data_IF_944141955357
#
_entry.id   IF_944141955357
#
_cell.length_a   1.000
_cell.length_b   1.000
_cell.length_c   1.000
_cell.angle_alpha   90.00
_cell.angle_beta   90.00
_cell.angle_gamma   90.00
#
_symmetry.space_group_name_H-M   'P 1'
#
loop_
_entity.id
_entity.type
_entity.pdbx_description
1 polymer ?
#
# COMPACT_ATOMS: atom_id res chain seq x y z
N UNK A 1 1.85 7.20 -10.80
CA UNK A 1 2.07 6.32 -9.90
C UNK A 1 3.08 6.92 -8.45
N UNK A 2 3.85 7.03 -8.46
CA UNK A 2 5.27 7.24 -7.42
C UNK A 2 4.99 8.90 -7.23
N UNK A 3 4.84 9.69 -8.52
CA UNK A 3 5.15 11.09 -8.49
C UNK A 3 3.59 11.43 -7.77
N UNK A 4 2.33 10.74 -7.62
CA UNK A 4 1.33 11.10 -6.75
C UNK A 4 1.50 10.87 -5.20
N UNK A 5 2.38 10.02 -4.95
CA UNK A 5 2.29 10.02 -3.57
C UNK A 5 2.87 11.13 -2.81
N UNK A 6 2.32 12.04 -1.73
CA UNK A 6 2.09 13.33 -1.04
C UNK A 6 3.77 13.05 -0.76
N UNK A 7 4.43 12.08 -0.22
CA UNK A 7 5.93 12.55 0.38
C UNK A 7 6.74 12.25 -0.48
N UNK A 8 6.44 12.29 -1.93
CA UNK A 8 7.67 11.95 -2.69
C UNK A 8 7.56 13.62 -3.75
N UNK A 9 8.68 14.23 -3.65
CA UNK A 9 9.11 15.35 -3.98
C UNK A 9 9.33 15.65 -5.56
N UNK A 10 10.47 14.34 -6.04
CA UNK A 10 10.80 14.21 -7.14
C UNK A 10 10.74 12.52 -7.71
N UNK A 11 10.81 12.43 -8.83
CA UNK A 11 10.87 11.24 -9.34
C UNK A 11 12.43 11.06 -10.25
N UNK A 12 13.32 10.29 -10.38
CA UNK A 12 14.11 9.90 -11.01
C UNK A 12 14.17 8.75 -11.54
N UNK A 13 13.92 8.92 -13.10
CA UNK A 13 13.46 8.29 -14.53
C UNK A 13 15.35 7.28 -14.57
N UNK A 14 15.18 5.97 -14.98
CA UNK A 14 16.48 5.32 -15.20
C UNK A 14 17.43 4.92 -14.30
N UNK A 15 16.86 5.29 -12.47
CA UNK A 15 18.07 4.97 -11.66
C UNK A 15 18.59 3.04 -12.08
N UNK A 16 20.02 3.30 -11.21
CA UNK A 16 20.55 1.81 -11.48
C UNK A 16 19.79 1.07 -10.57
N UNK A 17 19.84 -0.62 -10.53
CA UNK A 17 19.18 -1.20 -9.75
C UNK A 17 19.67 -1.09 -8.99
N UNK A 18 21.03 -1.29 -8.23
CA UNK A 18 21.48 -1.04 -6.80
C UNK A 18 21.84 0.54 -6.87
N UNK A 19 22.12 0.91 -5.74
CA UNK A 19 22.02 1.97 -4.91
C UNK A 19 23.74 1.90 -4.70
N UNK A 20 24.38 3.36 -5.53
CA UNK A 20 25.79 3.25 -5.11
C UNK A 20 26.15 5.02 -4.58
N UNK A 21 27.38 4.92 -4.57
CA UNK A 21 27.74 6.41 -3.55
C UNK A 21 27.63 7.49 -4.71
N UNK A 22 27.95 7.20 -5.62
CA UNK A 22 27.96 8.27 -7.07
C UNK A 22 26.36 8.43 -7.40
N UNK A 23 25.33 7.66 -6.86
CA UNK A 23 23.84 7.88 -7.27
C UNK A 23 23.43 9.07 -6.26
N UNK A 24 24.27 8.51 -4.90
CA UNK A 24 23.67 9.79 -4.25
C UNK A 24 24.07 11.09 -4.09
N UNK A 25 25.48 10.85 -4.59
CA UNK A 25 26.26 11.79 -4.78
C UNK A 25 25.97 13.11 -6.09
N UNK A 26 25.50 12.35 -6.86
CA UNK A 26 24.57 13.07 -8.40
C UNK A 26 23.48 13.70 -8.06
N UNK A 27 22.68 13.23 -6.96
CA UNK A 27 21.57 13.87 -6.67
C UNK A 27 21.81 14.39 -5.50
N UNK A 28 23.06 14.79 -5.09
CA UNK A 28 23.07 15.62 -3.85
C UNK A 28 22.31 14.89 -2.39
N UNK A 29 22.10 13.60 -2.47
CA UNK A 29 21.20 12.88 -1.85
C UNK A 29 21.93 12.48 -0.35
N UNK A 30 21.87 12.60 1.17
CA UNK A 30 22.43 12.39 2.17
C UNK A 30 23.07 11.45 2.64
N UNK A 31 21.51 10.05 2.18
CA UNK A 31 21.25 9.00 2.60
C UNK A 31 20.12 8.03 1.88
N UNK A 32 20.25 6.45 1.43
CA UNK A 32 19.62 6.09 0.93
C UNK A 32 18.24 5.43 2.12
N UNK A 33 17.17 5.45 1.72
CA UNK A 33 16.15 4.22 2.57
C UNK A 33 15.78 3.30 1.86
N UNK A 34 15.69 2.13 2.63
CA UNK A 34 15.44 0.50 2.01
C UNK A 34 15.05 -0.17 3.68
N UNK A 35 13.98 -0.89 2.69
CA UNK A 35 13.48 -2.37 3.85
C UNK A 35 14.17 -3.01 4.64
N UNK A 36 13.61 -3.80 5.50
CA UNK A 36 14.73 -4.58 6.16
C UNK A 36 15.02 -5.99 5.66
N UNK A 37 14.62 -5.93 4.37
CA UNK A 37 14.97 -7.61 3.61
C UNK A 37 16.53 -7.91 3.10
N UNK A 38 16.77 -9.30 3.81
CA UNK A 38 18.05 -9.65 3.53
C UNK A 38 18.34 -9.06 2.13
N UNK A 39 19.16 -8.59 1.45
CA UNK A 39 19.78 -7.53 0.30
C UNK A 39 21.30 -8.22 0.11
N UNK A 40 21.51 -9.53 -0.19
CA UNK A 40 23.19 -10.08 -0.48
C UNK A 40 23.32 -10.44 -1.55
N UNK A 41 24.26 -10.44 -2.95
CA UNK A 41 24.58 -11.46 -3.92
C UNK A 41 24.98 -12.72 -3.84
N UNK A 42 25.19 -12.85 -4.76
CA UNK A 42 25.54 -14.68 -4.98
C UNK A 42 26.73 -15.17 -3.93
N UNK A 43 27.69 -14.33 -3.74
CA UNK A 43 29.15 -14.38 -3.14
C UNK A 43 28.64 -14.10 -1.79
N UNK A 44 27.24 -13.45 -1.23
CA UNK A 44 26.95 -13.41 0.47
C UNK A 44 27.17 -12.19 0.62
N UNK A 45 27.82 -11.52 -0.33
CA UNK A 45 28.24 -9.89 0.05
C UNK A 45 27.03 -9.27 -0.03
N UNK A 46 26.85 -7.96 1.39
CA UNK A 46 25.28 -7.16 1.26
C UNK A 46 25.75 -6.45 -0.14
N UNK A 47 24.54 -5.65 -0.74
CA UNK A 47 24.45 -5.72 -1.79
C UNK A 47 24.72 -3.83 -1.66
N UNK A 48 24.51 -3.22 -0.85
CA UNK A 48 24.66 -1.89 -0.40
C UNK A 48 25.73 -1.88 1.00
N UNK A 49 26.72 -2.79 0.93
CA UNK A 49 27.64 -2.83 1.70
C UNK A 49 28.45 -1.35 1.81
N UNK A 50 28.60 -1.28 0.41
CA UNK A 50 29.55 0.39 0.68
C UNK A 50 28.85 1.49 1.04
N UNK A 51 27.61 1.72 0.88
CA UNK A 51 26.91 2.34 1.37
C UNK A 51 26.69 2.32 2.53
N UNK A 52 26.38 1.43 3.40
CA UNK A 52 26.35 1.59 5.02
C UNK A 52 27.86 1.51 5.50
N UNK A 53 28.97 1.12 4.87
CA UNK A 53 30.22 1.58 5.39
C UNK A 53 30.37 3.09 5.55
N UNK A 54 29.80 4.05 4.52
CA UNK A 54 29.82 5.48 4.35
C UNK A 54 28.58 5.67 5.11
N UNK A 55 27.65 4.97 5.70
CA UNK A 55 27.19 5.52 6.86
C UNK A 55 25.76 6.40 6.52
N UNK A 56 25.68 5.68 5.02
CA UNK A 56 24.29 6.62 4.23
C UNK A 56 23.69 5.71 4.15
N UNK A 57 23.30 4.64 5.13
CA UNK A 57 21.98 3.65 4.98
C UNK A 57 21.16 4.01 6.07
N UNK A 58 19.57 3.91 5.59
CA UNK A 58 19.06 3.89 6.74
C UNK A 58 17.76 2.87 6.64
N UNK A 59 17.70 2.01 7.29
CA UNK A 59 16.34 0.87 7.21
C UNK A 59 15.17 1.38 7.74
N UNK A 60 14.00 1.13 6.96
CA UNK A 60 12.57 1.16 7.77
C UNK A 60 11.85 -0.02 7.34
N UNK A 61 11.37 -0.23 8.99
CA UNK A 61 10.44 -1.56 9.20
C UNK A 61 9.14 -1.88 7.43
N UNK A 62 9.37 -3.62 7.73
CA UNK A 62 8.39 -3.27 6.60
C UNK A 62 6.64 -3.05 6.86
N UNK A 63 6.10 -2.86 6.33
CA UNK A 63 4.81 -2.49 6.67
C UNK A 63 3.39 -3.80 6.44
N UNK A 64 3.20 -4.02 7.95
CA UNK A 64 1.97 -5.31 8.35
C UNK A 64 0.97 -5.09 7.66
N UNK A 65 1.00 -6.18 6.78
CA UNK A 65 -0.73 -7.07 6.48
C UNK A 65 -1.03 -6.25 4.91
N UNK A 66 0.55 -6.14 4.00
CA UNK A 66 0.26 -5.77 2.76
C UNK A 66 1.62 -6.58 2.09
N UNK A 67 1.78 -7.08 0.87
CA UNK A 67 2.49 -7.50 -0.16
C UNK A 67 2.43 -7.70 -1.69
N UNK A 68 3.18 -7.28 -2.28
CA UNK A 68 2.58 -7.91 -3.99
C UNK A 68 2.13 -9.21 -3.77
N UNK A 69 2.80 -10.15 -3.45
CA UNK A 69 2.47 -11.72 -3.18
C UNK A 69 1.09 -11.92 -2.14
N UNK A 70 0.98 -11.17 -1.71
CA UNK A 70 -0.25 -11.58 -1.11
C UNK A 70 -1.25 -10.93 -2.29
N UNK A 71 -1.24 -9.94 -2.31
CA UNK A 71 -2.20 -9.47 -3.67
C UNK A 71 -1.97 -10.25 -4.73
N UNK A 72 -1.31 -10.69 -4.88
CA UNK A 72 -1.13 -12.26 -6.21
C UNK A 72 -2.24 -12.99 -5.95
N UNK A 73 -1.69 -13.15 -4.73
CA UNK A 73 -2.85 -14.72 -3.82
C UNK A 73 -4.29 -14.12 -4.15
N UNK A 74 -4.91 -13.09 -3.55
CA UNK A 74 -5.92 -12.65 -4.00
C UNK A 74 -6.62 -12.62 -5.30
N UNK A 75 -5.63 -12.21 -5.86
CA UNK A 75 -6.26 -12.09 -7.60
C UNK A 75 -6.24 -13.72 -8.44
N UNK A 76 -5.49 -14.15 -8.04
CA UNK A 76 -5.10 -15.80 -7.85
C UNK A 76 -6.66 -16.56 -7.79
N UNK A 77 -6.77 -16.45 -6.20
CA UNK A 77 -7.52 -17.02 -5.81
C UNK A 77 -9.21 -16.96 -5.98
N UNK A 78 -9.27 -15.88 -7.16
CA UNK A 78 -10.61 -15.68 -7.34
C UNK A 78 -12.16 -16.33 -7.20
N UNK A 79 -11.89 -16.42 -5.75
CA UNK A 79 -12.51 -17.43 -4.95
C UNK A 79 -13.58 -16.58 -4.79
N UNK A 80 -14.96 -17.38 -5.24
CA UNK A 80 -16.03 -16.53 -5.31
C UNK A 80 -16.44 -16.67 -3.48
N UNK A 81 -16.03 -17.73 -3.14
CA UNK A 81 -16.23 -18.31 -1.50
C UNK A 81 -15.81 -17.45 0.17
N UNK A 82 -15.23 -15.96 -0.59
CA UNK A 82 -14.57 -15.05 0.53
C UNK A 82 -15.76 -14.88 1.48
N UNK A 83 -17.15 -15.06 1.20
CA UNK A 83 -18.02 -14.58 2.14
C UNK A 83 -19.25 -15.75 2.21
N UNK A 84 -19.13 -16.69 2.92
CA UNK A 84 -19.87 -17.59 3.46
C UNK A 84 -21.20 -17.32 4.42
N UNK A 85 -22.26 -17.21 4.16
CA UNK A 85 -23.31 -16.33 4.94
C UNK A 85 -24.01 -17.46 5.70
N UNK A 86 -24.18 -16.63 7.28
CA UNK A 86 -25.00 -17.45 8.06
C UNK A 86 -23.93 -18.91 8.99
N UNK A 87 -24.36 -19.52 9.89
CA UNK A 87 -23.82 -20.43 10.77
C UNK A 87 -22.31 -21.07 9.57
N UNK A 88 -22.20 -21.25 8.62
CA UNK A 88 -20.74 -21.76 8.11
C UNK A 88 -19.93 -20.79 7.56
N UNK A 89 -20.39 -19.41 8.49
CA UNK A 89 -19.12 -18.58 8.48
C UNK A 89 -18.01 -18.49 9.50
N UNK A 90 -17.90 -19.41 10.54
CA UNK A 90 -17.29 -20.00 10.71
C UNK A 90 -17.02 -21.25 10.95
N UNK A 91 -17.25 -22.16 10.01
CA UNK A 91 -16.63 -23.68 9.29
C UNK A 91 -15.44 -23.70 9.12
N UNK A 92 -14.65 -23.54 9.64
CA UNK A 92 -13.01 -23.98 9.51
C UNK A 92 -13.16 -24.88 8.54
N UNK A 93 -13.19 -24.93 7.18
CA UNK A 93 -12.78 -26.22 6.68
C UNK A 93 -10.95 -26.33 6.95
N UNK A 94 -10.93 -27.64 7.43
CA UNK A 94 -9.67 -28.05 8.61
C UNK A 94 -7.92 -27.78 7.36
N UNK A 95 -8.49 -27.52 6.37
CA UNK A 95 -7.45 -27.69 5.16
C UNK A 95 -7.97 -26.68 3.86
N UNK A 96 -6.46 -25.21 4.25
CA UNK A 96 -5.94 -25.02 3.60
C UNK A 96 -4.87 -23.90 4.61
N UNK A 97 -3.84 -23.89 3.28
CA UNK A 97 -2.83 -22.37 3.66
C UNK A 97 -1.82 -22.45 5.10
N UNK A 98 -1.03 -23.63 5.12
CA UNK A 98 -0.51 -23.84 6.11
C UNK A 98 1.22 -22.72 5.53
N UNK A 99 1.50 -22.27 4.80
CA UNK A 99 2.53 -21.56 4.18
C UNK A 99 2.82 -20.35 3.82
N UNK A 100 1.56 -19.54 3.93
CA UNK A 100 1.63 -18.22 3.69
C UNK A 100 1.47 -17.24 4.85
N UNK A 101 1.95 -17.24 6.31
CA UNK A 101 2.21 -16.41 7.28
C UNK A 101 1.09 -16.79 8.67
N UNK A 102 2.49 -17.39 9.30
CA UNK A 102 1.82 -18.01 10.78
C UNK A 102 1.56 -16.66 11.50
N UNK A 103 0.86 -15.73 11.69
CA UNK A 103 -0.01 -14.89 12.85
C UNK A 103 -1.01 -15.03 13.13
N UNK A 104 -1.55 -15.51 14.53
CA UNK A 104 -3.22 -16.12 14.59
C UNK A 104 -3.89 -14.78 15.18
N UNK A 105 -2.95 -13.30 14.79
CA UNK A 105 -4.00 -13.05 15.89
C UNK A 105 -4.38 -11.19 14.73
N UNK A 106 -4.49 -11.76 13.78
CA UNK A 106 -4.98 -11.06 12.11
C UNK A 106 -6.19 -11.39 11.60
N UNK A 107 -7.28 -11.09 11.75
CA UNK A 107 -8.37 -11.73 11.07
C UNK A 107 -8.97 -10.68 11.18
N UNK A 108 -9.17 -10.15 9.65
CA UNK A 108 -10.49 -8.84 9.32
C UNK A 108 -11.87 -9.34 9.62
N UNK A 109 -12.35 -8.81 10.42
CA UNK A 109 -13.89 -9.81 10.17
C UNK A 109 -14.88 -9.49 8.82
N UNK A 110 -14.32 -8.67 7.98
CA UNK A 110 -15.19 -8.82 6.70
C UNK A 110 -14.68 -9.44 5.10
N UNK A 111 -12.70 -9.68 5.35
CA UNK A 111 -12.64 -9.81 4.52
C UNK A 111 -11.71 -11.45 4.59
N UNK A 112 -11.65 -12.15 5.65
CA UNK A 112 -10.99 -12.95 5.70
C UNK A 112 -9.28 -13.53 5.79
N UNK A 113 -9.18 -12.68 4.98
CA UNK A 113 -7.70 -12.61 3.96
C UNK A 113 -6.92 -11.41 4.20
N UNK A 114 -7.16 -10.26 4.27
CA UNK A 114 -6.71 -8.69 4.95
C UNK A 114 -6.51 -8.88 5.97
N UNK A 115 -4.84 -9.21 6.87
CA UNK A 115 -4.12 -9.10 7.75
C UNK A 115 -3.63 -7.30 8.30
N UNK A 116 -4.12 -6.46 7.72
CA UNK A 116 -4.01 -4.90 7.98
C UNK A 116 -4.78 -4.62 8.84
N UNK A 117 -3.94 -4.17 10.07
CA UNK A 117 -4.84 -4.01 11.10
C UNK A 117 -4.61 -2.11 11.04
N UNK A 118 -5.77 -1.68 11.08
CA UNK A 118 -6.03 0.16 11.30
C UNK A 118 -5.63 0.27 12.35
N UNK A 119 -4.94 1.25 12.88
CA UNK A 119 -4.78 1.88 13.95
C UNK A 119 -4.87 3.52 13.94
N UNK A 120 -5.68 4.13 14.69
CA UNK A 120 -5.51 5.61 14.98
C UNK A 120 -4.66 6.18 14.65
N UNK A 121 -2.96 5.81 15.20
CA UNK A 121 -1.84 5.95 14.86
C UNK A 121 -1.61 6.19 13.18
N UNK A 122 -1.84 5.17 12.63
CA UNK A 122 -1.65 4.98 11.10
C UNK A 122 -2.45 6.22 10.45
N UNK A 123 -3.60 5.60 10.67
CA UNK A 123 -4.66 7.56 10.34
C UNK A 123 -4.12 8.64 10.22
N UNK A 124 -3.91 8.78 11.48
CA UNK A 124 -3.64 10.35 11.76
C UNK A 124 -1.77 10.43 10.88
N UNK A 125 -0.77 9.21 10.78
CA UNK A 125 0.19 9.46 9.80
C UNK A 125 -0.04 9.19 8.36
N UNK A 126 -0.97 9.07 8.05
CA UNK A 126 -1.38 9.10 6.47
C UNK A 126 -2.38 10.69 6.39
N UNK A 127 -2.73 11.08 7.25
CA UNK A 127 -4.27 12.53 7.12
C UNK A 127 -3.10 13.57 6.66
N UNK A 128 -3.49 14.60 5.98
CA UNK A 128 -3.08 16.08 6.41
C UNK A 128 -3.17 16.55 7.55
N UNK A 129 -4.60 16.37 8.05
CA UNK A 129 -4.96 17.20 8.98
C UNK A 129 -5.76 18.67 9.05
N UNK A 130 -5.79 19.05 7.54
CA UNK A 130 -6.48 20.17 7.32
C UNK A 130 -7.73 19.90 6.58
N UNK A 131 -8.14 20.83 7.69
CA UNK A 131 -9.90 21.27 7.46
C UNK A 131 -10.11 22.14 5.99
N UNK A 132 -11.00 22.11 5.79
CA UNK A 132 -11.84 23.09 4.47
C UNK A 132 -11.53 24.20 5.36
N UNK A 133 -11.08 25.62 4.14
CA UNK A 133 -11.01 26.70 5.10
C UNK A 133 -12.30 27.69 4.43
N UNK A 134 -13.35 28.43 5.25
CA UNK A 134 -14.27 29.33 4.91
C UNK A 134 -14.47 29.75 3.45
N UNK A 135 -14.63 29.40 2.22
CA UNK A 135 -14.16 29.74 0.80
C UNK A 135 -14.27 28.79 -0.14
N UNK A 136 -13.19 28.06 0.47
CA UNK A 136 -13.12 26.81 -0.35
C UNK A 136 -14.02 25.78 -1.02
N UNK A 137 -13.97 25.90 -2.38
CA UNK A 137 -14.75 25.09 -3.07
C UNK A 137 -13.87 23.66 -3.02
N UNK A 138 -15.16 22.64 -2.45
CA UNK A 138 -15.40 21.27 -2.05
C UNK A 138 -15.78 20.38 -2.83
N UNK A 139 -15.15 20.02 -3.45
CA UNK A 139 -14.99 18.71 -4.79
C UNK A 139 -15.52 17.26 -3.70
N UNK A 140 -16.50 16.79 -3.86
CA UNK A 140 -16.76 15.40 -3.60
C UNK A 140 -16.47 14.46 -4.89
N UNK A 141 -15.52 13.16 -4.31
CA UNK A 141 -15.70 12.10 -5.38
C UNK A 141 -15.65 11.17 -4.52
N UNK A 142 -16.62 9.78 -4.96
CA UNK A 142 -16.89 8.38 -4.46
C UNK A 142 -17.14 7.41 -5.52
N UNK A 143 -16.39 6.07 -4.42
CA UNK A 143 -15.88 5.21 -5.50
C UNK A 143 -15.01 3.94 -4.67
N UNK A 144 -14.95 2.91 -4.98
CA UNK A 144 -14.45 1.92 -4.69
C UNK A 144 -13.21 2.12 -4.44
N UNK A 145 -12.38 2.57 -5.23
CA UNK A 145 -10.88 2.60 -5.19
C UNK A 145 -10.28 1.37 -4.80
N UNK A 146 -10.58 0.17 -5.45
CA UNK A 146 -10.17 -1.32 -5.00
C UNK A 146 -8.40 -0.91 -5.90
N UNK A 147 -7.76 -1.77 -5.70
CA UNK A 147 -6.31 -1.84 -6.20
C UNK A 147 -5.90 -0.34 -6.51
N UNK A 148 -5.84 0.88 -5.99
CA UNK A 148 -5.80 2.09 -6.67
C UNK A 148 -4.51 2.13 -7.34
N UNK A 149 -4.59 2.88 -8.59
CA UNK A 149 -3.60 2.52 -9.76
C UNK A 149 -4.03 4.22 -10.63
N UNK A 150 -3.18 4.16 -11.72
CA UNK A 150 -2.58 5.42 -12.52
C UNK A 150 -4.10 5.54 -12.89
N UNK A 151 -5.21 5.38 -13.42
CA UNK A 151 -6.80 5.79 -13.58
C UNK A 151 -7.25 6.54 -12.31
N UNK A 152 -7.10 5.81 -11.40
CA UNK A 152 -7.44 6.36 -10.50
C UNK A 152 -6.57 8.07 -9.84
N UNK A 153 -5.58 7.83 -10.16
CA UNK A 153 -4.74 8.69 -9.84
C UNK A 153 -4.97 10.48 -10.74
N UNK A 154 -5.07 9.33 -11.91
CA UNK A 154 -5.52 10.51 -13.40
C UNK A 154 -6.69 11.31 -13.17
N UNK A 155 -7.85 10.60 -12.46
CA UNK A 155 -8.95 10.85 -12.02
C UNK A 155 -8.76 12.01 -11.24
N UNK A 156 -8.50 11.78 -9.65
CA UNK A 156 -8.23 12.47 -8.87
C UNK A 156 -7.63 13.75 -8.84
N UNK A 157 -6.70 13.81 -10.04
CA UNK A 157 -5.79 15.06 -10.00
C UNK A 157 -6.42 15.73 -11.01
N UNK A 158 -7.59 15.67 -11.94
CA UNK A 158 -8.34 16.21 -12.44
C UNK A 158 -9.38 16.97 -11.09
N UNK A 159 -9.90 15.77 -11.03
CA UNK A 159 -11.07 16.47 -10.35
C UNK A 159 -10.55 17.49 -8.90
N UNK A 160 -9.06 17.34 -8.67
CA UNK A 160 -8.44 18.36 -7.61
C UNK A 160 -8.26 19.71 -8.55
N UNK A 161 -8.26 19.81 -9.37
CA UNK A 161 -8.21 21.03 -10.48
C UNK A 161 -9.41 21.75 -10.51
N UNK A 162 -10.53 21.28 -10.20
CA UNK A 162 -11.96 21.93 -10.39
C UNK A 162 -12.09 22.37 -8.84
N UNK A 163 -11.36 22.49 -7.74
CA UNK A 163 -11.92 23.11 -6.50
C UNK A 163 -10.66 23.11 -5.78
N UNK A 164 -10.62 23.36 -4.39
CA UNK A 164 -9.69 23.94 -3.32
C UNK A 164 -9.26 22.90 -2.52
N UNK A 165 -10.77 21.78 -2.48
CA UNK A 165 -10.78 21.00 -0.78
C UNK A 165 -11.20 19.51 -1.72
N UNK A 166 -10.65 18.36 -1.98
CA UNK A 166 -10.94 17.07 -2.47
C UNK A 166 -11.54 16.22 -1.37
N UNK A 167 -12.92 15.47 -1.17
CA UNK A 167 -13.13 14.76 -0.47
C UNK A 167 -13.53 13.42 -1.40
N UNK A 168 -12.84 12.53 -0.68
CA UNK A 168 -12.85 11.08 -1.68
C UNK A 168 -13.57 10.44 -0.34
N UNK A 169 -14.68 9.66 -0.82
CA UNK A 169 -15.78 8.87 -0.07
C UNK A 169 -15.53 7.68 -0.78
N UNK A 170 -15.38 6.68 0.39
CA UNK A 170 -14.94 4.73 0.16
C UNK A 170 -16.01 4.26 0.31
N UNK A 171 -16.40 3.81 -0.57
CA UNK A 171 -17.74 2.48 -0.57
C UNK A 171 -17.16 1.40 -0.02
N UNK A 172 -18.61 1.33 1.46
CA UNK A 172 -18.49 -0.31 2.06
C UNK A 172 -18.03 -1.30 1.31
N UNK A 173 -16.99 -2.33 1.71
CA UNK A 173 -17.05 -3.91 0.99
C UNK A 173 -18.51 -4.32 0.75
N UNK A 174 -19.19 -4.38 1.22
CA UNK A 174 -20.47 -4.61 1.06
C UNK A 174 -21.42 -3.96 -0.65
N UNK A 175 -21.18 -2.64 -0.36
CA UNK A 175 -21.93 -2.19 -1.11
C UNK A 175 -20.99 -2.34 -3.16
N UNK A 176 -20.00 -2.60 -2.16
CA UNK A 176 -18.79 -2.26 -3.54
C UNK A 176 -19.12 -3.58 -4.23
N UNK A 177 -19.37 -5.05 -3.63
CA UNK A 177 -19.55 -6.35 -4.12
C UNK A 177 -20.94 -6.52 -4.54
N UNK A 178 -21.96 -6.06 -4.32
CA UNK A 178 -23.22 -6.07 -4.94
C UNK A 178 -22.92 -5.13 -6.03
N UNK A 179 -22.38 -4.21 -6.47
CA UNK A 179 -22.95 -3.61 -7.91
C UNK A 179 -21.21 -4.14 -9.24
N UNK A 180 -20.42 -5.02 -7.92
CA UNK A 180 -18.85 -5.18 -9.24
C UNK A 180 -19.18 -6.58 -9.54
N UNK A 181 -19.69 -7.69 -8.28
CA UNK A 181 -19.71 -8.96 -8.63
C UNK A 181 -21.57 -9.75 -8.68
N UNK A 182 -22.41 -8.94 -8.33
CA UNK A 182 -23.96 -9.19 -8.65
C UNK A 182 -24.18 -10.31 -8.79
N UNK A 183 -24.32 -10.45 -7.26
CA UNK A 183 -25.88 -12.04 -6.58
C UNK A 183 -26.58 -11.26 -5.95
#
# INVERSE_FOLDING_TARGET
MVRGIKWVDEVVEGAPYVTTLETLDKYNCDFCVHGDDITRTADGVDTYHLVKEAGRYREVQRTAGVSTTDLVGRMLLMTRQHFRRGESEYSVDREPSKSMGQDKTARSPWTGCSQFLPTTQKIIQFSDGKSPQPGDRIIYVAGAFDLFHVGHLDFLEVAKKEGDYLIVGLHTDPAVNRYKYGN
#
